data_IF_988722059515
#
_entry.id   IF_988722059515
#
_cell.length_a   1.000
_cell.length_b   1.000
_cell.length_c   1.000
_cell.angle_alpha   90.00
_cell.angle_beta   90.00
_cell.angle_gamma   90.00
#
_symmetry.space_group_name_H-M   'P 1'
#
loop_
_entity.id
_entity.type
_entity.pdbx_description
1 polymer ?
#
# COMPACT_ATOMS: atom_id res chain seq x y z
N UNK A 1 -67.74 -12.03 14.15
CA UNK A 1 -67.48 -13.47 14.49
C UNK A 1 -66.28 -13.97 14.66
N UNK A 2 -65.42 -13.88 12.89
CA UNK A 2 -63.63 -14.86 12.97
C UNK A 2 -63.33 -14.24 13.94
N UNK A 3 -62.75 -12.68 14.05
CA UNK A 3 -61.55 -12.49 14.47
C UNK A 3 -61.77 -13.18 16.05
N UNK A 4 -62.46 -13.31 16.77
CA UNK A 4 -62.26 -14.04 17.73
C UNK A 4 -61.97 -15.82 17.61
N UNK A 5 -62.33 -16.02 16.74
CA UNK A 5 -61.61 -17.53 16.37
C UNK A 5 -60.37 -17.78 16.32
N UNK A 6 -59.64 -16.78 15.55
CA UNK A 6 -58.53 -16.43 15.20
C UNK A 6 -57.65 -16.55 16.19
N UNK A 7 -58.28 -15.37 17.45
CA UNK A 7 -57.20 -15.21 18.68
C UNK A 7 -57.39 -16.70 19.50
N UNK A 8 -58.57 -17.13 20.07
CA UNK A 8 -58.54 -18.67 20.48
C UNK A 8 -57.65 -19.72 19.85
N UNK A 9 -58.04 -19.85 18.23
CA UNK A 9 -56.76 -20.90 17.88
C UNK A 9 -55.21 -20.60 18.01
N UNK A 10 -54.81 -19.26 18.04
CA UNK A 10 -52.93 -19.13 18.54
C UNK A 10 -53.05 -19.44 20.22
N UNK A 11 -53.93 -19.00 21.08
CA UNK A 11 -53.87 -19.60 22.00
C UNK A 11 -53.38 -21.23 22.51
N UNK A 12 -54.37 -21.72 21.91
CA UNK A 12 -54.65 -22.88 21.89
C UNK A 12 -52.86 -23.94 21.30
N UNK A 13 -52.52 -23.71 20.24
CA UNK A 13 -51.34 -23.55 19.76
C UNK A 13 -49.96 -23.35 20.67
N UNK A 14 -49.76 -22.26 21.08
CA UNK A 14 -48.84 -22.38 22.26
C UNK A 14 -49.38 -22.78 23.83
N UNK A 15 -50.55 -23.57 24.31
CA UNK A 15 -50.04 -24.55 25.19
C UNK A 15 -49.94 -26.02 24.90
N UNK A 16 -49.73 -26.31 23.85
CA UNK A 16 -49.58 -27.25 22.98
C UNK A 16 -48.31 -27.61 23.04
N UNK A 17 -48.06 -26.57 22.95
CA UNK A 17 -46.01 -26.69 22.57
C UNK A 17 -45.34 -26.55 24.27
N UNK A 18 -45.96 -26.01 24.94
CA UNK A 18 -45.25 -26.37 26.38
C UNK A 18 -45.48 -27.63 27.21
N UNK A 19 -46.23 -28.00 26.80
CA UNK A 19 -47.08 -29.45 27.19
C UNK A 19 -46.03 -30.46 26.92
N UNK A 20 -45.24 -30.55 25.65
CA UNK A 20 -44.62 -31.46 24.92
C UNK A 20 -42.65 -31.35 25.27
N UNK A 21 -42.30 -30.64 26.44
CA UNK A 21 -40.82 -30.58 26.10
C UNK A 21 -40.81 -30.76 27.82
N UNK A 22 -41.65 -31.77 28.37
CA UNK A 22 -41.43 -32.09 29.93
C UNK A 22 -41.26 -33.59 30.38
N UNK A 23 -40.49 -34.56 30.08
CA UNK A 23 -40.10 -35.78 29.92
C UNK A 23 -38.74 -36.10 29.35
N UNK A 24 -37.63 -36.50 30.54
CA UNK A 24 -36.51 -36.98 30.38
C UNK A 24 -35.01 -35.55 30.51
N UNK A 25 -35.34 -35.53 31.86
CA UNK A 25 -33.95 -35.53 32.37
C UNK A 25 -33.40 -35.40 33.61
N UNK A 26 -32.31 -36.13 34.30
CA UNK A 26 -32.54 -35.68 35.92
C UNK A 26 -32.28 -34.64 36.22
N UNK A 27 -32.67 -34.18 37.84
CA UNK A 27 -32.12 -33.32 38.48
C UNK A 27 -31.03 -32.92 39.55
N UNK A 28 -29.61 -32.28 38.83
CA UNK A 28 -28.45 -31.95 39.77
C UNK A 28 -27.77 -30.53 39.23
N UNK A 29 -27.57 -29.43 40.04
CA UNK A 29 -26.74 -28.50 39.63
C UNK A 29 -27.30 -27.45 38.28
N UNK A 30 -27.98 -26.53 37.92
CA UNK A 30 -28.24 -25.49 37.31
C UNK A 30 -28.96 -24.72 38.03
N UNK A 31 -28.27 -23.13 38.44
CA UNK A 31 -29.24 -22.22 39.54
C UNK A 31 -29.96 -21.50 38.24
N UNK A 32 -31.38 -20.73 38.44
CA UNK A 32 -32.32 -20.32 37.89
C UNK A 32 -32.00 -18.66 37.10
N UNK A 33 -32.44 -19.91 35.83
CA UNK A 33 -32.23 -18.04 34.54
C UNK A 33 -33.34 -17.78 35.05
N UNK A 34 -33.46 -16.49 36.15
CA UNK A 34 -34.54 -15.58 36.17
C UNK A 34 -34.16 -13.86 36.38
N UNK A 35 -33.61 -13.21 35.80
CA UNK A 35 -33.48 -12.55 35.02
C UNK A 35 -32.23 -11.35 33.62
N UNK A 36 -33.07 -12.01 33.29
CA UNK A 36 -33.00 -11.00 31.13
C UNK A 36 -33.49 -9.95 31.12
N UNK A 37 -34.16 -9.25 32.16
CA UNK A 37 -34.23 -7.81 31.72
C UNK A 37 -32.99 -7.43 31.06
N UNK A 38 -33.28 -6.40 30.30
CA UNK A 38 -31.74 -5.62 29.35
C UNK A 38 -30.94 -5.68 30.48
N UNK A 39 -30.04 -5.44 30.78
CA UNK A 39 -29.03 -5.00 31.32
C UNK A 39 -29.07 -3.53 31.17
N UNK A 40 -29.25 -2.45 32.39
CA UNK A 40 -29.21 -1.05 32.17
C UNK A 40 -27.80 -1.02 31.32
N UNK A 41 -27.93 -0.93 30.02
CA UNK A 41 -27.12 0.13 29.37
C UNK A 41 -26.84 1.63 29.71
N UNK A 42 -25.74 1.43 29.92
CA UNK A 42 -25.41 2.94 31.26
C UNK A 42 -25.64 3.84 29.76
N UNK A 43 -26.46 4.71 29.96
CA UNK A 43 -26.82 6.11 28.93
C UNK A 43 -26.06 6.85 29.54
N UNK A 44 -24.31 6.70 29.53
CA UNK A 44 -24.01 7.21 30.54
C UNK A 44 -23.27 8.87 29.97
N UNK A 45 -23.61 9.75 30.62
CA UNK A 45 -23.83 11.33 30.02
C UNK A 45 -22.81 11.79 28.95
N UNK A 46 -21.79 10.79 27.97
CA UNK A 46 -20.95 11.38 27.53
C UNK A 46 -21.09 12.40 26.74
N UNK A 47 -22.24 13.20 26.30
CA UNK A 47 -22.23 15.08 26.75
C UNK A 47 -21.67 15.20 27.36
N UNK A 48 -21.13 15.26 28.62
CA UNK A 48 -20.22 16.24 29.23
C UNK A 48 -18.77 15.93 29.56
N UNK A 49 -18.03 14.86 28.42
CA UNK A 49 -16.83 14.58 28.43
C UNK A 49 -16.17 14.48 26.94
N UNK A 50 -15.03 15.29 26.70
CA UNK A 50 -14.39 15.26 25.69
C UNK A 50 -13.59 13.95 25.55
N UNK A 51 -13.65 13.80 24.10
CA UNK A 51 -12.43 12.07 23.60
C UNK A 51 -11.21 12.96 23.19
N UNK A 52 -10.34 12.34 23.60
CA UNK A 52 -9.17 13.23 23.11
C UNK A 52 -8.33 12.28 22.02
N UNK A 53 -8.27 13.33 20.86
CA UNK A 53 -7.36 13.23 19.27
C UNK A 53 -6.16 13.27 19.04
N UNK A 54 -5.26 12.19 19.35
CA UNK A 54 -3.70 12.58 19.40
C UNK A 54 -3.43 12.70 17.80
N UNK A 55 -3.13 13.95 17.37
CA UNK A 55 -2.62 13.94 15.88
C UNK A 55 -1.97 15.42 15.44
N UNK A 56 -0.95 15.69 14.95
CA UNK A 56 -0.46 16.93 14.60
C UNK A 56 -1.24 18.14 13.80
N UNK A 57 -2.15 17.30 12.91
CA UNK A 57 -3.05 18.90 12.51
C UNK A 57 -4.10 17.76 11.94
N UNK A 58 -5.35 18.88 11.41
CA UNK A 58 -6.48 18.43 10.88
C UNK A 58 -6.07 17.88 9.17
N UNK A 59 -6.27 16.65 9.18
CA UNK A 59 -5.59 16.14 7.75
C UNK A 59 -6.92 14.95 7.52
N UNK A 60 -6.92 14.55 6.18
CA UNK A 60 -7.11 13.05 5.17
C UNK A 60 -7.81 12.08 6.66
N UNK A 61 -6.81 11.49 7.46
CA UNK A 61 -7.16 10.85 8.59
C UNK A 61 -7.85 11.30 9.97
N UNK A 62 -7.77 12.32 10.26
CA UNK A 62 -8.32 13.18 11.32
C UNK A 62 -9.98 13.48 11.03
N UNK A 63 -9.87 13.81 10.00
CA UNK A 63 -11.49 14.75 9.41
C UNK A 63 -12.41 13.48 9.47
N UNK A 64 -11.97 12.20 9.06
CA UNK A 64 -12.78 10.93 9.37
C UNK A 64 -13.66 10.85 10.81
N UNK A 65 -12.88 10.86 11.58
CA UNK A 65 -12.85 10.87 13.15
C UNK A 65 -13.93 11.98 13.40
N UNK A 66 -13.44 13.53 13.00
CA UNK A 66 -14.02 14.31 13.45
C UNK A 66 -15.46 14.71 12.70
N UNK A 67 -15.20 13.98 11.56
CA UNK A 67 -16.67 14.87 10.71
C UNK A 67 -18.07 13.05 11.83
N UNK A 68 -17.28 12.18 11.36
CA UNK A 68 -18.38 11.26 12.30
C UNK A 68 -18.59 11.50 13.52
N UNK A 69 -17.73 12.37 14.57
CA UNK A 69 -18.11 12.57 15.53
C UNK A 69 -19.48 14.08 15.66
N UNK A 70 -19.66 14.74 14.63
CA UNK A 70 -20.47 15.63 14.42
C UNK A 70 -21.45 15.45 13.82
N UNK A 71 -21.85 14.01 13.01
CA UNK A 71 -22.70 13.40 12.35
C UNK A 71 -23.47 12.75 13.98
N UNK A 72 -22.48 12.04 15.18
CA UNK A 72 -23.48 11.73 16.19
C UNK A 72 -23.54 12.56 17.25
N UNK A 73 -23.09 13.31 17.20
CA UNK A 73 -23.26 14.54 18.42
C UNK A 73 -21.98 14.44 19.63
N UNK A 74 -21.18 13.79 19.34
CA UNK A 74 -19.83 13.16 20.03
C UNK A 74 -18.92 14.74 20.37
N UNK A 75 -18.56 14.81 21.28
CA UNK A 75 -17.44 16.10 21.74
C UNK A 75 -16.03 15.55 21.07
N UNK A 76 -15.06 15.39 20.41
CA UNK A 76 -13.80 14.78 20.16
C UNK A 76 -12.71 15.90 19.64
N UNK A 77 -11.71 16.20 20.78
CA UNK A 77 -11.41 17.37 20.49
C UNK A 77 -9.31 16.85 20.12
N UNK A 78 -8.38 17.63 19.13
CA UNK A 78 -7.49 17.35 19.44
C UNK A 78 -6.67 17.50 20.37
N UNK A 79 -5.33 16.77 21.04
CA UNK A 79 -4.77 16.82 21.95
C UNK A 79 -4.18 17.90 21.90
N UNK A 80 -3.68 18.87 23.12
CA UNK A 80 -2.66 20.00 23.19
C UNK A 80 -1.81 20.26 22.81
N UNK A 81 -0.82 20.79 22.07
CA UNK A 81 0.66 20.52 22.21
C UNK A 81 0.91 19.47 21.49
N UNK A 82 0.64 18.47 20.93
CA UNK A 82 1.06 17.35 20.40
C UNK A 82 1.91 17.47 18.85
N UNK A 83 3.14 17.42 19.44
CA UNK A 83 4.40 17.69 18.25
C UNK A 83 4.58 16.19 17.53
N UNK A 84 4.37 16.01 16.46
CA UNK A 84 4.91 14.92 15.41
C UNK A 84 6.60 15.04 15.17
N UNK A 85 6.33 13.75 15.66
CA UNK A 85 8.42 13.18 15.92
C UNK A 85 8.80 12.84 17.45
N UNK A 86 7.70 13.80 18.09
CA UNK A 86 8.27 14.10 19.67
C UNK A 86 7.49 13.39 20.55
N UNK A 87 6.11 13.75 20.54
CA UNK A 87 5.30 13.15 21.37
C UNK A 87 4.47 11.94 21.59
N UNK A 88 4.53 11.42 19.67
CA UNK A 88 4.71 9.82 19.33
C UNK A 88 5.72 9.05 19.61
N UNK A 89 6.98 9.61 19.84
CA UNK A 89 7.89 9.17 20.50
C UNK A 89 8.47 8.65 21.53
N UNK A 90 7.61 9.40 22.61
CA UNK A 90 7.31 9.08 24.27
C UNK A 90 7.05 7.62 24.42
N UNK A 91 7.90 7.12 25.47
CA UNK A 91 7.49 5.41 26.32
C UNK A 91 5.72 5.90 26.43
N UNK A 92 5.20 6.99 27.17
CA UNK A 92 3.49 7.24 27.34
C UNK A 92 2.90 6.98 26.11
N UNK A 93 3.21 7.24 24.66
CA UNK A 93 2.43 7.60 23.63
C UNK A 93 2.49 5.96 22.59
N UNK A 94 3.54 5.01 23.21
CA UNK A 94 3.95 4.20 22.55
C UNK A 94 3.46 2.85 23.38
N UNK A 95 2.48 3.34 24.72
CA UNK A 95 1.64 2.77 25.27
C UNK A 95 0.09 2.87 24.78
N UNK A 96 -0.30 3.80 24.01
CA UNK A 96 -1.58 3.92 23.07
C UNK A 96 -1.66 3.32 22.00
N UNK A 97 -0.38 3.39 21.37
CA UNK A 97 0.13 2.50 20.16
C UNK A 97 1.60 2.29 20.12
N UNK A 98 1.59 1.13 19.75
CA UNK A 98 3.14 0.66 19.94
C UNK A 98 3.99 1.37 18.55
N UNK A 99 3.40 1.07 17.03
CA UNK A 99 3.59 1.78 15.89
C UNK A 99 4.45 3.31 16.14
N UNK A 100 3.60 3.83 17.25
CA UNK A 100 4.01 5.66 16.80
C UNK A 100 3.59 6.46 16.26
N UNK A 101 2.57 5.61 15.68
CA UNK A 101 1.09 6.92 14.51
C UNK A 101 0.37 7.14 14.95
N UNK A 102 -0.17 8.18 14.12
CA UNK A 102 -1.45 8.86 14.42
C UNK A 102 -2.37 8.65 13.04
N UNK A 103 -3.90 9.24 13.79
CA UNK A 103 -4.28 9.22 14.79
C UNK A 103 -4.55 8.31 15.56
N UNK A 104 -4.12 8.56 17.06
CA UNK A 104 -5.18 8.00 18.47
C UNK A 104 -5.72 8.59 19.09
N UNK A 105 -7.36 7.67 19.36
CA UNK A 105 -8.24 8.28 20.60
C UNK A 105 -8.32 7.55 22.02
N UNK A 106 -7.88 8.74 22.67
CA UNK A 106 -8.18 7.73 24.05
C UNK A 106 -9.32 7.92 24.92
N UNK A 107 -10.30 6.93 24.86
CA UNK A 107 -11.32 6.52 25.37
C UNK A 107 -11.28 5.73 26.62
N UNK A 108 -12.31 5.88 27.65
CA UNK A 108 -12.35 5.60 28.95
C UNK A 108 -12.11 3.96 29.32
N UNK A 109 -12.28 3.52 28.01
CA UNK A 109 -11.72 1.99 28.10
C UNK A 109 -10.34 1.34 27.55
N UNK A 110 -9.83 2.62 26.73
CA UNK A 110 -8.45 2.48 26.37
C UNK A 110 -8.68 2.67 25.17
N UNK A 111 -6.87 2.91 24.83
CA UNK A 111 -6.76 3.38 23.43
C UNK A 111 -7.12 2.79 22.19
N UNK A 112 -7.44 3.46 21.19
CA UNK A 112 -8.14 3.04 19.71
C UNK A 112 -7.02 3.67 18.65
N UNK A 113 -6.25 2.60 17.81
CA UNK A 113 -5.22 3.56 16.92
C UNK A 113 -6.22 2.55 15.93
N UNK A 114 -5.65 3.33 14.16
CA UNK A 114 -6.08 3.01 13.09
C UNK A 114 -6.85 4.18 12.76
N UNK A 115 -6.76 5.11 11.77
CA UNK A 115 -7.90 5.81 11.53
C UNK A 115 -9.34 5.36 11.13
N UNK A 116 -9.76 4.42 10.36
CA UNK A 116 -10.75 3.95 10.54
C UNK A 116 -11.37 3.34 11.23
N UNK A 117 -10.74 2.31 12.20
CA UNK A 117 -11.57 1.84 13.30
C UNK A 117 -11.51 2.85 14.85
N UNK A 118 -11.13 4.29 14.53
CA UNK A 118 -11.10 5.09 15.65
C UNK A 118 -12.54 5.69 14.59
N UNK A 119 -12.96 5.96 13.95
CA UNK A 119 -14.07 6.76 13.08
C UNK A 119 -15.16 5.09 12.89
N UNK A 120 -14.89 4.26 13.15
CA UNK A 120 -15.83 3.40 13.36
C UNK A 120 -16.02 3.37 15.00
N UNK A 121 -15.18 3.89 15.55
CA UNK A 121 -15.78 3.43 17.20
C UNK A 121 -16.92 5.15 17.64
N UNK A 122 -15.87 5.93 17.16
CA UNK A 122 -16.87 7.30 17.52
C UNK A 122 -18.14 7.37 16.77
N UNK A 123 -18.43 6.65 15.99
CA UNK A 123 -19.61 6.54 14.68
C UNK A 123 -20.94 5.85 15.53
N UNK A 124 -20.49 4.68 16.90
CA UNK A 124 -20.90 3.77 17.53
C UNK A 124 -21.25 4.89 18.82
N UNK A 125 -21.35 5.79 19.31
CA UNK A 125 -21.42 6.22 20.74
C UNK A 125 -22.74 7.02 21.05
N UNK A 126 -23.41 6.97 19.73
CA UNK A 126 -24.71 7.66 20.09
C UNK A 126 -25.72 7.35 18.35
N UNK A 127 -27.23 7.61 18.78
CA UNK A 127 -27.99 7.09 17.88
C UNK A 127 -28.01 7.91 15.87
N UNK A 128 -27.91 7.15 14.92
CA UNK A 128 -27.29 7.32 14.22
C UNK A 128 -27.83 6.00 12.88
N UNK A 129 -27.10 6.49 11.73
CA UNK A 129 -27.37 5.86 10.74
C UNK A 129 -26.23 5.57 9.92
N UNK A 130 -25.14 5.60 10.34
CA UNK A 130 -23.82 5.99 9.14
C UNK A 130 -23.21 4.28 8.88
N UNK A 131 -24.04 3.46 9.61
CA UNK A 131 -23.80 2.26 8.81
C UNK A 131 -24.88 1.58 8.21
N UNK A 132 -25.58 2.06 7.98
CA UNK A 132 -26.95 1.98 7.27
C UNK A 132 -28.06 1.24 8.25
N UNK A 133 -29.33 0.60 7.87
CA UNK A 133 -30.18 -0.27 8.79
C UNK A 133 -30.07 -1.62 8.70
N UNK A 134 -29.35 -2.13 7.86
CA UNK A 134 -29.88 -3.77 7.76
C UNK A 134 -28.00 -4.15 7.74
N UNK A 135 -27.80 -5.41 7.87
CA UNK A 135 -26.43 -6.74 8.13
C UNK A 135 -25.93 -6.59 6.50
N UNK A 136 -26.65 -5.70 5.66
CA UNK A 136 -26.16 -6.05 4.22
C UNK A 136 -25.67 -4.69 3.88
N UNK A 137 -26.04 -3.55 4.76
CA UNK A 137 -25.47 -2.38 4.52
C UNK A 137 -24.44 -1.87 5.22
N UNK A 138 -24.45 -2.70 6.59
CA UNK A 138 -22.85 -3.06 7.25
C UNK A 138 -21.81 -3.30 6.64
N UNK A 139 -22.51 -4.49 5.40
CA UNK A 139 -21.57 -5.13 4.63
C UNK A 139 -20.49 -4.32 3.88
N UNK A 140 -21.89 -3.53 2.95
CA UNK A 140 -21.29 -2.47 1.72
C UNK A 140 -21.09 -1.56 2.60
N UNK A 141 -20.86 -0.62 3.44
CA UNK A 141 -19.96 0.11 4.53
C UNK A 141 -18.56 -0.07 4.73
N UNK A 142 -18.66 -1.08 4.84
CA UNK A 142 -17.29 -1.43 5.41
C UNK A 142 -16.07 -2.28 4.18
N UNK A 143 -17.17 -3.14 2.92
CA UNK A 143 -16.60 -2.85 1.55
C UNK A 143 -15.90 -1.67 0.75
N UNK A 144 -17.15 -0.29 1.39
CA UNK A 144 -16.11 0.98 0.82
C UNK A 144 -15.46 1.51 1.74
N UNK A 145 -15.43 1.10 2.81
CA UNK A 145 -14.17 1.77 3.43
C UNK A 145 -12.93 1.21 3.21
N UNK A 146 -13.12 -0.32 3.05
CA UNK A 146 -11.93 -1.00 2.41
C UNK A 146 -11.48 -0.47 1.40
N UNK A 147 -12.33 -0.80 0.36
CA UNK A 147 -11.68 -0.13 -0.94
C UNK A 147 -11.48 1.15 -0.64
N UNK A 148 -11.84 2.31 -0.56
CA UNK A 148 -11.26 3.20 -0.41
C UNK A 148 -9.86 3.49 0.68
N UNK A 149 -9.71 2.47 1.39
CA UNK A 149 -8.49 2.23 1.91
C UNK A 149 -7.33 2.07 0.76
N UNK A 150 -7.71 0.74 0.17
CA UNK A 150 -6.93 -0.05 -0.60
C UNK A 150 -6.50 0.70 -2.28
N UNK A 151 -7.43 0.81 -2.45
CA UNK A 151 -7.66 1.16 -3.64
C UNK A 151 -7.62 2.96 -4.42
N UNK A 152 -8.07 3.73 -3.35
CA UNK A 152 -7.57 4.98 -3.82
C UNK A 152 -6.67 5.56 -2.67
N UNK A 153 -6.94 5.41 -0.93
CA UNK A 153 -5.80 6.07 -0.34
C UNK A 153 -4.22 5.40 -0.38
N UNK A 154 -4.13 4.09 -0.80
CA UNK A 154 -3.06 3.65 -1.17
C UNK A 154 -1.95 4.31 -2.31
N UNK A 155 -3.00 4.81 -3.17
CA UNK A 155 -2.67 5.32 -4.45
C UNK A 155 -2.16 6.71 -4.93
N UNK A 156 -3.07 7.30 -3.56
CA UNK A 156 -2.70 8.80 -3.59
C UNK A 156 -1.35 8.80 -2.30
N UNK A 157 -1.41 8.29 -1.44
CA UNK A 157 -0.33 8.28 -0.72
C UNK A 157 0.96 7.92 -1.47
N UNK A 158 1.03 7.14 -2.36
CA UNK A 158 2.57 6.64 -3.53
C UNK A 158 2.26 8.32 -4.15
N UNK A 159 1.53 8.85 -4.68
CA UNK A 159 1.70 9.67 -5.46
C UNK A 159 2.03 11.26 -4.30
N UNK A 160 1.20 10.89 -3.15
CA UNK A 160 1.74 12.45 -1.87
C UNK A 160 3.44 12.38 -1.64
N UNK A 161 3.74 10.90 -1.01
CA UNK A 161 4.98 10.68 0.05
C UNK A 161 6.32 11.55 -0.56
N UNK A 162 6.57 10.77 -1.58
CA UNK A 162 7.36 11.47 -2.47
C UNK A 162 7.47 12.85 -3.49
N UNK A 163 6.22 13.46 -3.63
CA UNK A 163 6.32 15.00 -3.37
C UNK A 163 6.07 15.95 -2.62
N UNK A 164 5.95 15.40 -1.18
CA UNK A 164 6.17 16.22 0.06
C UNK A 164 7.50 15.84 0.23
N UNK A 165 8.88 15.33 -0.31
CA UNK A 165 10.04 15.18 0.27
C UNK A 165 9.84 13.91 1.12
N UNK A 166 9.17 13.47 1.54
CA UNK A 166 8.73 12.32 2.54
C UNK A 166 9.49 10.63 2.26
N UNK A 167 9.62 10.27 0.98
CA UNK A 167 9.95 9.33 0.15
C UNK A 167 10.56 9.82 -1.28
N UNK A 168 11.68 8.82 -1.80
CA UNK A 168 12.34 8.55 -3.06
C UNK A 168 11.03 9.19 -4.03
N UNK A 169 11.53 9.89 -4.94
CA UNK A 169 9.98 10.00 -6.46
C UNK A 169 10.79 9.14 -7.48
N UNK A 170 9.90 8.20 -7.73
CA UNK A 170 10.18 6.75 -8.63
C UNK A 170 9.19 7.21 -9.38
N UNK A 171 9.87 7.85 -10.94
CA UNK A 171 8.79 7.97 -12.28
C UNK A 171 7.48 6.73 -12.49
N UNK A 172 7.50 5.65 -12.29
CA UNK A 172 7.13 4.68 -12.32
C UNK A 172 6.10 3.90 -11.48
N UNK A 173 6.36 4.13 -10.00
CA UNK A 173 5.57 4.13 -9.10
C UNK A 173 4.52 5.03 -9.02
N UNK A 174 4.62 6.95 -9.47
CA UNK A 174 4.08 7.55 -10.11
C UNK A 174 3.03 7.06 -11.44
N UNK A 175 3.25 6.50 -11.79
CA UNK A 175 2.31 6.27 -13.29
C UNK A 175 1.67 4.61 -13.33
N UNK A 176 2.28 4.07 -12.17
CA UNK A 176 1.58 2.70 -11.67
C UNK A 176 0.55 2.73 -10.64
N UNK A 177 0.61 4.48 -9.82
CA UNK A 177 -0.13 4.74 -9.02
C UNK A 177 -1.20 5.41 -9.61
N UNK A 178 -1.14 6.24 -10.77
CA UNK A 178 -2.18 7.15 -11.89
C UNK A 178 -2.87 6.03 -12.27
N UNK A 179 -2.07 4.65 -12.67
CA UNK A 179 -3.45 4.00 -13.60
C UNK A 179 -3.87 3.21 -12.54
N UNK A 180 -3.16 2.56 -11.15
CA UNK A 180 -4.14 2.06 -10.37
C UNK A 180 -5.06 3.19 -10.18
N UNK A 181 -4.90 4.21 -9.46
CA UNK A 181 -6.37 5.17 -9.13
C UNK A 181 -7.49 5.43 -10.46
N UNK A 182 -6.99 5.87 -11.52
CA UNK A 182 -7.70 5.83 -12.54
C UNK A 182 -8.26 4.43 -12.64
N UNK A 183 -8.51 3.04 -12.33
CA UNK A 183 -9.49 1.98 -12.15
C UNK A 183 -10.13 2.15 -11.27
N UNK A 184 -9.29 2.52 -10.16
CA UNK A 184 -10.55 2.63 -8.72
C UNK A 184 -11.41 4.05 -8.84
N UNK A 185 -11.20 5.04 -9.85
CA UNK A 185 -11.81 6.31 -9.84
C UNK A 185 -13.23 5.87 -11.22
N UNK A 186 -13.02 4.84 -12.30
CA UNK A 186 -13.71 4.40 -12.89
C UNK A 186 -14.83 3.67 -12.54
N UNK A 187 -14.22 2.66 -11.78
CA UNK A 187 -15.13 1.81 -10.58
C UNK A 187 -16.33 2.46 -10.05
N UNK A 188 -15.45 3.32 -9.19
CA UNK A 188 -16.01 4.77 -8.36
C UNK A 188 -17.58 5.40 -9.07
N UNK A 189 -16.80 5.88 -10.32
CA UNK A 189 -17.74 6.88 -10.96
C UNK A 189 -19.00 6.14 -11.77
N UNK A 190 -18.53 4.62 -12.44
CA UNK A 190 -20.10 3.54 -12.51
C UNK A 190 -21.17 3.49 -11.11
N UNK A 191 -20.26 3.20 -10.07
CA UNK A 191 -21.23 2.95 -9.02
C UNK A 191 -22.21 4.37 -8.87
N UNK A 192 -21.42 5.54 -8.82
CA UNK A 192 -21.82 6.99 -8.72
C UNK A 192 -23.05 7.48 -9.54
N UNK A 193 -22.69 7.15 -10.36
CA UNK A 193 -23.80 6.95 -12.32
C UNK A 193 -25.46 7.08 -11.69
N UNK A 194 -25.42 6.06 -10.74
CA UNK A 194 -26.92 5.96 -10.55
C UNK A 194 -27.40 5.80 -8.85
N UNK A 195 -26.15 6.34 -8.28
CA UNK A 195 -26.27 6.27 -6.73
C UNK A 195 -25.72 8.06 -6.29
N UNK A 196 -26.23 8.39 -5.46
CA UNK A 196 -26.16 10.11 -4.60
C UNK A 196 -25.14 9.40 -3.56
N UNK A 197 -25.07 8.88 -2.88
CA UNK A 197 -24.20 7.91 -1.74
C UNK A 197 -23.27 6.70 -2.28
N UNK A 198 -22.34 6.58 -1.08
CA UNK A 198 -21.71 5.22 -1.49
C UNK A 198 -23.01 3.62 -1.33
N UNK A 199 -23.89 3.63 0.15
CA UNK A 199 -24.78 3.31 0.49
C UNK A 199 -26.13 3.69 1.07
N UNK A 200 -27.34 3.38 0.15
CA UNK A 200 -28.79 3.63 0.18
C UNK A 200 -28.69 5.47 -0.28
N UNK A 201 -29.76 5.90 0.71
CA UNK A 201 -30.03 6.98 0.21
C UNK A 201 -29.44 8.59 1.69
N UNK A 202 -28.32 8.01 2.26
CA UNK A 202 -27.98 8.64 3.01
C UNK A 202 -26.40 8.69 3.40
N UNK A 203 -25.80 9.55 4.08
CA UNK A 203 -24.28 9.53 4.15
C UNK A 203 -24.47 8.39 5.16
N UNK A 204 -23.09 7.67 4.78
CA UNK A 204 -22.63 6.87 6.03
C UNK A 204 -21.45 6.98 6.27
N UNK A 205 -20.47 6.02 7.17
CA UNK A 205 -18.85 5.98 7.44
C UNK A 205 -18.42 5.87 6.38
N UNK A 206 -18.94 5.15 5.20
CA UNK A 206 -18.03 4.97 3.72
C UNK A 206 -17.99 6.41 3.08
N UNK A 207 -19.17 7.07 3.21
CA UNK A 207 -19.12 8.33 2.29
C UNK A 207 -18.14 9.41 3.37
N UNK A 208 -18.14 9.10 4.49
CA UNK A 208 -17.09 10.04 5.40
C UNK A 208 -15.58 9.69 5.18
N UNK A 209 -15.13 8.65 4.74
CA UNK A 209 -13.95 7.67 4.96
C UNK A 209 -13.51 8.11 3.44
N UNK A 210 -14.47 7.93 2.84
CA UNK A 210 -13.96 7.77 0.73
C UNK A 210 -13.83 9.72 0.66
N UNK A 211 -14.95 10.21 1.05
CA UNK A 211 -15.01 11.65 0.90
C UNK A 211 -13.03 12.46 1.58
N UNK A 212 -12.83 12.14 2.53
CA UNK A 212 -11.65 12.29 3.25
C UNK A 212 -10.40 11.96 2.78
N UNK A 213 -10.64 10.56 1.91
CA UNK A 213 -9.18 10.07 0.89
C UNK A 213 -9.41 11.40 -0.31
N UNK A 214 -10.74 11.18 -0.72
CA UNK A 214 -10.87 11.89 -2.19
C UNK A 214 -10.34 13.53 -1.89
N UNK A 215 -10.29 13.76 -0.54
CA UNK A 215 -9.72 15.42 -0.28
C UNK A 215 -8.04 15.78 -0.25
N UNK A 216 -7.55 14.47 0.19
CA UNK A 216 -6.24 14.73 -0.61
C UNK A 216 -5.77 14.64 -1.76
N UNK A 217 -6.35 13.94 -2.80
CA UNK A 217 -6.77 13.85 -4.11
C UNK A 217 -7.10 15.33 -4.60
N UNK A 218 -8.12 15.52 -4.61
CA UNK A 218 -8.96 16.74 -5.21
C UNK A 218 -7.51 18.41 -4.89
N UNK A 219 -7.59 18.12 -3.47
CA UNK A 219 -6.98 19.46 -2.67
C UNK A 219 -5.40 19.57 -2.68
N UNK A 220 -5.20 18.56 -3.36
CA UNK A 220 -3.53 18.34 -3.58
C UNK A 220 -2.57 18.25 -4.62
N UNK A 221 -3.49 16.95 -5.25
CA UNK A 221 -3.08 16.10 -6.42
C UNK A 221 -4.00 15.68 -7.47
N UNK A 222 -5.10 15.99 -7.98
CA UNK A 222 -6.05 15.58 -8.99
C UNK A 222 -6.44 16.94 -9.46
N UNK A 223 -5.56 17.54 -10.90
CA UNK A 223 -6.00 18.86 -11.54
C UNK A 223 -7.07 18.29 -12.04
N UNK A 224 -7.85 19.50 -12.33
CA UNK A 224 -9.41 19.81 -13.26
C UNK A 224 -9.14 18.56 -14.42
N UNK A 225 -8.76 18.43 -15.08
CA UNK A 225 -8.25 17.98 -16.71
C UNK A 225 -8.31 16.00 -16.33
N UNK A 226 -7.67 15.69 -14.98
CA UNK A 226 -8.36 14.46 -14.82
C UNK A 226 -9.30 14.15 -13.86
N UNK A 227 -9.76 15.19 -12.97
CA UNK A 227 -11.21 14.72 -12.42
C UNK A 227 -12.39 15.06 -13.17
N UNK A 228 -12.29 15.75 -14.34
CA UNK A 228 -13.52 15.71 -15.26
C UNK A 228 -13.95 14.55 -16.59
N UNK A 229 -12.88 13.93 -16.08
CA UNK A 229 -13.06 12.11 -16.70
C UNK A 229 -13.68 11.39 -16.13
N UNK A 230 -14.26 11.98 -14.54
CA UNK A 230 -14.75 11.11 -13.83
C UNK A 230 -16.02 11.84 -12.94
N UNK A 231 -16.58 12.41 -13.73
CA UNK A 231 -18.30 13.37 -13.37
C UNK A 231 -19.04 13.17 -12.65
N UNK A 232 -19.24 11.70 -12.16
CA UNK A 232 -19.88 11.35 -10.99
C UNK A 232 -19.15 11.09 -9.74
N UNK A 233 -18.01 10.95 -10.02
CA UNK A 233 -16.96 10.90 -8.76
C UNK A 233 -16.74 12.43 -8.08
N UNK A 234 -16.55 13.89 -9.50
CA UNK A 234 -16.40 14.72 -9.12
C UNK A 234 -18.02 15.60 -8.19
N UNK A 235 -19.25 15.25 -8.93
CA UNK A 235 -20.23 15.35 -8.41
C UNK A 235 -20.40 14.45 -6.74
N UNK A 236 -19.74 13.62 -6.74
CA UNK A 236 -20.15 13.53 -4.90
C UNK A 236 -19.04 13.94 -4.51
N UNK A 237 -17.93 14.21 -4.88
CA UNK A 237 -17.13 14.87 -3.62
C UNK A 237 -17.75 16.21 -3.57
N UNK A 238 -17.59 16.75 -4.43
CA UNK A 238 -18.38 18.11 -4.49
C UNK A 238 -19.52 18.64 -3.67
N UNK A 239 -20.65 17.19 -3.65
CA UNK A 239 -21.52 17.09 -2.96
C UNK A 239 -21.55 17.14 -1.31
N UNK A 240 -20.52 15.94 -1.06
CA UNK A 240 -20.49 15.73 0.15
C UNK A 240 -19.20 16.87 1.17
N UNK A 241 -18.84 17.16 0.41
CA UNK A 241 -17.45 18.45 1.48
C UNK A 241 -17.74 19.83 1.63
N UNK A 242 -19.43 20.14 1.01
CA UNK A 242 -20.14 21.34 0.87
C UNK A 242 -21.79 20.67 2.10
N UNK A 243 -21.55 19.85 2.73
CA UNK A 243 -22.39 19.12 3.47
C UNK A 243 -21.85 20.09 4.72
N UNK A 244 -23.01 20.38 5.66
CA UNK A 244 -22.85 21.22 6.77
C UNK A 244 -21.64 20.70 7.84
N UNK A 245 -21.72 19.44 7.78
CA UNK A 245 -20.75 18.41 8.76
C UNK A 245 -19.43 18.36 8.01
N UNK A 246 -19.20 18.04 7.13
CA UNK A 246 -18.10 18.19 6.67
C UNK A 246 -17.44 19.10 6.22
N UNK A 247 -18.42 20.67 5.97
CA UNK A 247 -17.69 22.22 5.65
C UNK A 247 -17.30 22.46 7.37
N UNK A 248 -17.77 22.16 7.92
CA UNK A 248 -17.26 22.71 9.66
C UNK A 248 -16.14 22.17 10.12
N UNK A 249 -15.58 20.93 9.47
CA UNK A 249 -14.07 20.09 10.09
C UNK A 249 -13.48 20.67 8.89
N UNK A 250 -13.50 20.22 7.75
CA UNK A 250 -12.85 20.29 6.37
C UNK A 250 -12.42 22.10 6.25
N UNK A 251 -13.50 22.83 6.36
CA UNK A 251 -13.26 24.24 6.17
C UNK A 251 -13.96 24.32 4.17
N UNK A 252 -13.35 25.52 4.00
CA UNK A 252 -13.51 25.92 2.20
C UNK A 252 -12.49 24.79 1.19
N UNK A 253 -13.27 23.95 0.54
CA UNK A 253 -11.93 22.95 -0.27
C UNK A 253 -12.13 23.96 -1.71
N UNK A 254 -10.73 24.15 -1.96
CA UNK A 254 -10.35 24.58 -3.68
C UNK A 254 -9.46 23.04 -3.93
N UNK A 255 -9.94 22.86 -5.25
CA UNK A 255 -9.27 22.22 -5.85
C UNK A 255 -7.93 22.36 -6.56
N UNK A 256 -7.01 21.58 -6.44
CA UNK A 256 -5.74 22.27 -7.31
C UNK A 256 -5.06 22.19 -8.55
N UNK A 257 -4.79 22.95 -8.60
CA UNK A 257 -4.45 23.78 -10.41
C UNK A 257 -3.37 23.38 -11.05
N UNK A 258 -2.64 22.21 -9.96
CA UNK A 258 -0.99 21.48 -10.20
C UNK A 258 -0.85 20.54 -9.47
N UNK A 259 0.02 19.58 -9.94
CA UNK A 259 0.64 18.76 -8.93
C UNK A 259 1.61 19.32 -7.96
N UNK A 260 1.87 18.93 -7.01
CA UNK A 260 2.58 19.71 -6.12
C UNK A 260 4.49 19.30 -6.76
N UNK A 261 5.02 19.99 -6.99
CA UNK A 261 6.32 19.87 -7.41
C UNK A 261 7.52 18.86 -7.25
N UNK A 262 8.13 17.58 -8.00
CA UNK A 262 8.74 16.65 -7.37
C UNK A 262 10.05 17.55 -7.04
N UNK A 263 10.27 17.36 -5.38
CA UNK A 263 11.22 17.73 -4.91
C UNK A 263 12.60 17.70 -5.84
N UNK A 264 13.23 19.39 -6.24
CA UNK A 264 14.53 18.76 -6.77
C UNK A 264 15.53 18.63 -5.47
N UNK A 265 16.47 18.40 -5.61
CA UNK A 265 17.59 18.50 -4.63
C UNK A 265 17.99 19.35 -3.45
N UNK A 266 17.06 20.45 -3.42
CA UNK A 266 17.52 21.74 -2.57
C UNK A 266 18.29 21.65 -1.28
N UNK A 267 19.44 21.86 -0.95
CA UNK A 267 20.15 22.11 0.04
C UNK A 267 19.27 22.19 1.00
N UNK A 268 19.74 22.26 2.42
CA UNK A 268 19.11 22.73 3.52
C UNK A 268 19.12 23.64 4.09
N UNK A 269 17.78 24.03 4.16
CA UNK A 269 17.58 25.55 4.59
C UNK A 269 18.38 26.05 5.99
N UNK A 270 19.57 26.89 6.38
CA UNK A 270 20.18 27.13 7.20
C UNK A 270 19.50 27.76 8.60
N UNK A 271 18.91 26.75 9.63
CA UNK A 271 18.94 27.46 10.54
C UNK A 271 20.08 28.01 11.89
N UNK A 272 20.25 29.17 11.64
CA UNK A 272 20.96 29.94 12.36
C UNK A 272 21.17 29.48 14.01
N UNK A 273 22.48 28.73 14.42
CA UNK A 273 22.67 28.10 15.56
C UNK A 273 22.66 29.77 16.61
N UNK A 274 22.30 29.41 18.12
CA UNK A 274 22.44 30.04 18.96
C UNK A 274 23.45 30.04 19.38
N UNK A 275 24.43 30.80 20.00
CA UNK A 275 25.53 30.56 20.72
C UNK A 275 25.51 29.98 22.16
N UNK A 276 26.43 28.87 22.69
CA UNK A 276 26.64 29.00 23.95
C UNK A 276 27.87 28.23 24.34
N UNK A 277 28.77 28.69 24.85
CA UNK A 277 29.91 28.45 26.29
C UNK A 277 30.44 27.16 26.09
N UNK A 278 32.02 26.44 25.41
CA UNK A 278 32.66 26.55 26.37
C UNK A 278 33.22 27.10 27.37
N UNK A 279 34.30 27.00 28.31
CA UNK A 279 35.28 25.16 28.41
C UNK A 279 35.58 24.32 29.41
N UNK A 280 36.39 23.28 28.83
CA UNK A 280 37.28 23.20 29.76
C UNK A 280 37.81 21.50 29.32
N UNK A 281 39.60 21.73 28.74
CA UNK A 281 40.58 20.81 28.33
C UNK A 281 40.93 19.80 29.53
N UNK A 282 41.04 18.51 29.30
CA UNK A 282 42.36 17.54 29.56
C UNK A 282 43.01 17.22 28.31
N UNK A 283 44.19 16.84 28.06
CA UNK A 283 44.86 16.24 27.01
C UNK A 283 46.24 16.09 27.03
N UNK A 284 46.90 14.64 26.09
CA UNK A 284 47.79 14.33 26.06
C UNK A 284 47.53 12.96 25.47
N UNK A 285 48.74 12.25 24.33
CA UNK A 285 49.24 13.65 23.54
C UNK A 285 50.29 12.55 22.04
N UNK A 286 50.24 13.28 21.21
CA UNK A 286 50.58 12.47 19.83
C UNK A 286 52.16 12.62 20.07
N UNK A 287 52.94 12.11 19.04
CA UNK A 287 53.93 12.62 18.18
C UNK A 287 53.12 12.55 16.18
N UNK A 288 53.21 12.73 15.63
CA UNK A 288 53.66 13.73 15.04
C UNK A 288 55.20 13.36 14.35
N UNK A 289 55.58 13.65 12.97
CA UNK A 289 54.65 14.75 11.96
C UNK A 289 55.53 14.33 10.42
N UNK A 290 54.85 15.72 9.33
CA UNK A 290 55.00 16.73 9.16
C UNK A 290 53.50 17.06 8.60
N UNK A 291 53.70 18.49 8.32
CA UNK A 291 52.91 19.53 7.71
C UNK A 291 53.52 20.55 6.96
N UNK A 292 53.17 21.18 5.80
CA UNK A 292 51.59 21.67 5.45
C UNK A 292 51.80 21.94 3.68
N UNK A 293 51.32 22.95 3.13
CA UNK A 293 50.15 24.05 3.46
C UNK A 293 49.64 24.25 1.70
N UNK A 294 48.57 25.06 1.56
CA UNK A 294 47.62 25.45 2.87
C UNK A 294 45.79 24.71 2.20
N UNK A 295 45.76 25.36 0.72
CA UNK A 295 44.22 25.77 1.02
C UNK A 295 43.51 25.30 -0.65
N UNK A 296 42.06 25.31 -0.69
CA UNK A 296 41.42 25.14 -1.18
C UNK A 296 39.93 24.00 -1.25
N UNK A 297 38.79 24.23 -1.29
CA UNK A 297 37.68 23.30 -1.40
C UNK A 297 37.36 21.72 -0.91
N UNK A 298 36.92 21.72 0.49
CA UNK A 298 36.26 20.64 0.78
C UNK A 298 35.11 20.04 0.38
N UNK A 299 34.70 18.89 -0.28
CA UNK A 299 33.00 18.79 -0.78
C UNK A 299 32.77 17.65 0.53
N UNK A 300 31.47 17.80 0.97
CA UNK A 300 30.64 16.68 1.59
C UNK A 300 30.19 15.74 1.91
N UNK A 301 30.89 15.03 2.90
CA UNK A 301 31.15 13.30 2.62
C UNK A 301 29.96 12.32 2.06
N UNK A 302 29.77 11.43 1.50
CA UNK A 302 28.53 10.63 0.73
C UNK A 302 27.64 9.98 1.35
N UNK A 303 25.94 10.05 0.69
CA UNK A 303 25.43 9.18 1.42
C UNK A 303 26.00 7.55 0.68
N UNK A 304 25.36 6.68 2.00
CA UNK A 304 25.61 5.25 1.49
C UNK A 304 26.00 5.00 -0.02
N UNK A 305 26.39 4.55 -0.25
CA UNK A 305 26.60 3.85 -2.19
C UNK A 305 25.77 2.02 -1.48
N UNK A 306 25.56 2.07 -2.50
CA UNK A 306 25.02 0.22 -3.00
C UNK A 306 26.02 -0.60 -3.09
N UNK A 307 26.05 -1.89 -2.29
CA UNK A 307 27.84 -2.57 -2.38
C UNK A 307 27.63 -2.64 -4.07
N UNK A 308 26.96 -2.86 -5.13
CA UNK A 308 27.09 -2.69 -6.25
C UNK A 308 28.01 -1.50 -7.06
N UNK A 309 27.62 -0.23 -6.59
CA UNK A 309 28.53 1.31 -6.97
C UNK A 309 29.87 1.13 -6.15
N UNK A 310 30.34 0.07 -5.57
CA UNK A 310 31.56 0.21 -5.35
C UNK A 310 32.77 -1.46 -6.29
N UNK A 311 31.76 -2.33 -7.23
CA UNK A 311 32.27 -2.53 -8.06
C UNK A 311 33.30 -2.24 -9.01
N UNK A 312 34.66 -3.02 -9.64
CA UNK A 312 35.33 -2.32 -10.59
C UNK A 312 34.89 -2.19 -11.76
N UNK A 313 34.83 -0.79 -12.42
CA UNK A 313 33.90 -0.85 -13.92
C UNK A 313 34.21 -1.94 -14.76
N UNK A 314 32.80 -2.03 -15.31
CA UNK A 314 32.84 -3.32 -16.33
C UNK A 314 33.03 -3.07 -17.85
N UNK A 315 33.31 -3.29 -18.61
CA UNK A 315 33.47 -2.82 -19.74
C UNK A 315 31.81 -2.80 -20.49
N UNK A 316 30.91 -4.21 -20.07
CA UNK A 316 29.60 -4.25 -20.18
C UNK A 316 28.82 -2.67 -19.78
N UNK A 317 28.35 -2.00 -20.61
CA UNK A 317 27.30 -0.94 -20.02
C UNK A 317 25.93 -1.15 -20.09
N UNK A 318 25.53 -1.65 -19.20
CA UNK A 318 23.71 -2.61 -19.07
C UNK A 318 22.76 -1.71 -19.80
N UNK A 319 22.53 -0.41 -19.55
CA UNK A 319 21.53 0.55 -20.14
C UNK A 319 21.91 0.47 -21.88
N UNK A 320 22.94 0.81 -22.64
CA UNK A 320 23.19 0.44 -24.06
C UNK A 320 23.26 -1.35 -24.44
N UNK A 321 23.51 -2.15 -24.05
CA UNK A 321 22.30 -3.27 -24.06
C UNK A 321 20.94 -3.35 -23.97
N UNK A 322 20.61 -2.59 -22.97
CA UNK A 322 19.15 -2.75 -22.81
C UNK A 322 18.45 -1.91 -23.76
N UNK A 323 19.22 -0.98 -24.36
CA UNK A 323 18.53 0.28 -25.75
C UNK A 323 18.59 -0.66 -26.71
N UNK A 324 20.30 -1.43 -27.28
CA UNK A 324 20.15 -2.86 -28.13
C UNK A 324 19.07 -3.31 -27.93
N UNK A 325 19.27 -4.49 -27.31
CA UNK A 325 17.55 -5.10 -27.13
C UNK A 325 16.34 -4.74 -27.33
N UNK A 326 15.95 -3.35 -26.79
CA UNK A 326 15.00 -2.64 -26.85
C UNK A 326 14.03 -2.76 -28.46
N UNK A 327 15.82 -1.80 -29.42
CA UNK A 327 15.65 -1.06 -30.45
C UNK A 327 15.32 -2.15 -31.79
N UNK A 328 15.96 -3.68 -31.15
CA UNK A 328 16.30 -4.49 -32.57
C UNK A 328 14.86 -5.10 -32.45
N UNK A 329 14.09 -4.83 -33.85
CA UNK A 329 12.92 -5.61 -34.15
C UNK A 329 12.79 -6.94 -34.85
N UNK A 330 13.69 -6.74 -36.13
CA UNK A 330 13.70 -8.06 -37.10
C UNK A 330 15.57 -8.10 -36.86
N UNK A 331 15.73 -9.77 -36.94
CA UNK A 331 17.37 -10.13 -37.61
C UNK A 331 17.93 -9.67 -35.67
N UNK A 332 17.31 -10.73 -34.80
CA UNK A 332 17.25 -10.38 -33.84
C UNK A 332 18.88 -11.14 -33.37
N UNK A 333 18.79 -12.61 -33.65
CA UNK A 333 20.25 -13.36 -33.59
C UNK A 333 21.68 -12.51 -34.55
N UNK A 334 21.54 -11.68 -35.45
CA UNK A 334 22.39 -11.27 -36.06
C UNK A 334 23.04 -9.81 -35.68
N UNK A 335 21.73 -8.90 -34.65
CA UNK A 335 22.07 -7.71 -34.36
C UNK A 335 22.40 -7.66 -32.50
N UNK A 336 21.13 -8.41 -31.92
CA UNK A 336 21.02 -8.20 -30.71
C UNK A 336 21.97 -9.29 -29.74
N UNK A 337 21.39 -10.77 -30.45
CA UNK A 337 22.31 -11.39 -29.75
C UNK A 337 23.88 -11.42 -30.38
N UNK A 338 24.49 -11.10 -31.56
CA UNK A 338 25.71 -11.07 -31.56
C UNK A 338 26.01 -9.70 -30.85
N UNK A 339 25.14 -8.48 -30.37
CA UNK A 339 26.02 -7.17 -29.91
C UNK A 339 25.75 -7.67 -28.13
N UNK A 340 24.87 -8.83 -27.71
CA UNK A 340 24.74 -8.85 -26.27
C UNK A 340 26.43 -9.62 -26.23
N UNK A 341 27.03 -10.55 -27.37
CA UNK A 341 27.91 -11.16 -26.69
C UNK A 341 29.12 -10.06 -26.82
N UNK A 342 28.91 -9.51 -28.23
CA UNK A 342 29.96 -8.29 -28.02
C UNK A 342 30.79 -7.42 -26.87
N UNK A 343 29.67 -7.32 -26.60
CA UNK A 343 29.32 -6.12 -24.85
C UNK A 343 29.78 -6.90 -23.96
N UNK A 344 29.34 -8.19 -23.68
CA UNK A 344 29.73 -8.88 -22.67
C UNK A 344 30.61 -9.10 -21.76
N UNK A 345 30.66 -8.98 -20.16
CA UNK A 345 31.89 -9.01 -19.47
C UNK A 345 31.47 -10.00 -18.64
N UNK A 346 32.24 -10.97 -18.48
CA UNK A 346 32.24 -12.16 -17.69
C UNK A 346 33.01 -11.94 -16.28
N UNK A 347 33.69 -10.68 -16.28
CA UNK A 347 34.27 -10.15 -15.13
C UNK A 347 33.44 -9.10 -14.48
N UNK A 348 32.54 -8.52 -14.75
CA UNK A 348 31.82 -7.30 -14.68
C UNK A 348 30.72 -7.78 -13.84
N UNK A 349 29.80 -8.89 -14.75
CA UNK A 349 28.26 -9.65 -15.04
C UNK A 349 28.53 -11.13 -15.20
N UNK A 350 27.90 -11.97 -14.26
CA UNK A 350 27.31 -13.06 -14.06
C UNK A 350 25.98 -13.30 -14.37
N UNK A 351 25.58 -14.51 -15.45
CA UNK A 351 24.45 -15.19 -16.01
C UNK A 351 24.10 -16.69 -14.86
N UNK A 352 22.59 -16.39 -15.17
CA UNK A 352 22.28 -17.42 -14.31
C UNK A 352 21.21 -18.13 -14.70
N UNK A 353 20.84 -19.73 -15.01
CA UNK A 353 19.59 -19.93 -15.09
C UNK A 353 18.70 -19.83 -13.76
N UNK A 354 17.39 -19.49 -14.08
CA UNK A 354 16.14 -20.18 -13.28
C UNK A 354 15.22 -20.67 -13.25
N UNK A 355 15.22 -21.84 -13.15
CA UNK A 355 13.97 -22.88 -13.35
C UNK A 355 13.06 -23.04 -11.98
N UNK A 356 11.84 -22.83 -12.26
CA UNK A 356 10.90 -22.72 -11.42
C UNK A 356 10.67 -24.15 -10.64
N UNK A 357 10.71 -24.21 -9.22
CA UNK A 357 10.36 -25.70 -8.66
C UNK A 357 9.25 -26.59 -8.78
N UNK A 358 8.19 -25.81 -8.72
CA UNK A 358 7.26 -25.95 -8.75
C UNK A 358 5.88 -26.47 -9.97
N UNK A 359 6.07 -26.55 -10.79
CA UNK A 359 5.94 -26.50 -12.22
C UNK A 359 4.98 -27.79 -12.64
N UNK A 360 4.67 -28.26 -12.07
CA UNK A 360 3.52 -29.41 -11.87
C UNK A 360 1.92 -28.23 -11.16
N UNK A 361 2.19 -27.27 -10.52
CA UNK A 361 1.25 -26.35 -10.09
C UNK A 361 0.80 -25.46 -10.99
N UNK A 362 1.13 -24.83 -12.03
CA UNK A 362 1.16 -24.31 -13.08
C UNK A 362 0.07 -24.57 -14.05
N UNK A 363 -1.17 -25.32 -13.48
CA UNK A 363 -2.26 -25.90 -14.64
C UNK A 363 -3.14 -24.65 -15.40
N UNK A 364 -3.11 -23.54 -14.89
CA UNK A 364 -3.51 -22.73 -15.80
C UNK A 364 -2.43 -21.11 -16.05
N UNK A 365 -2.67 -21.24 -17.23
CA UNK A 365 -1.67 -20.38 -18.36
C UNK A 365 -1.84 -19.18 -17.23
N UNK A 366 -3.14 -18.06 -17.72
CA UNK A 366 -3.38 -17.21 -17.24
C UNK A 366 -2.86 -16.45 -15.61
N UNK A 367 -2.89 -17.70 -15.14
CA UNK A 367 -2.34 -17.98 -13.51
C UNK A 367 -0.87 -17.91 -13.34
N UNK A 368 -0.19 -18.89 -14.08
CA UNK A 368 1.07 -18.84 -14.84
C UNK A 368 1.72 -17.44 -14.95
N UNK A 369 0.99 -16.64 -15.75
CA UNK A 369 1.15 -15.66 -16.74
C UNK A 369 1.55 -14.64 -15.67
N UNK A 370 0.28 -14.21 -14.40
CA UNK A 370 0.13 -13.34 -13.26
C UNK A 370 1.56 -13.55 -12.41
N UNK A 371 1.42 -14.89 -12.35
CA UNK A 371 2.97 -15.51 -11.45
C UNK A 371 4.37 -14.63 -11.67
N UNK A 372 4.77 -15.32 -12.86
CA UNK A 372 6.05 -14.48 -13.72
C UNK A 372 5.70 -13.02 -13.52
N UNK A 373 4.59 -12.17 -13.98
CA UNK A 373 4.26 -11.07 -13.43
C UNK A 373 4.58 -10.34 -12.24
N UNK A 374 4.15 -10.98 -11.20
CA UNK A 374 4.18 -10.51 -9.91
C UNK A 374 5.74 -10.17 -9.39
N UNK A 375 6.64 -11.46 -10.36
CA UNK A 375 7.93 -11.97 -9.82
C UNK A 375 8.81 -10.94 -10.31
N UNK A 376 8.60 -10.40 -11.50
CA UNK A 376 9.11 -9.49 -12.25
C UNK A 376 8.97 -8.08 -11.51
N UNK A 377 7.71 -7.71 -11.05
CA UNK A 377 7.26 -6.70 -10.02
C UNK A 377 8.44 -6.84 -8.86
N UNK A 378 8.76 -7.78 -7.76
CA UNK A 378 9.34 -7.65 -6.75
C UNK A 378 10.93 -7.88 -7.21
N UNK A 379 11.18 -8.23 -8.67
CA UNK A 379 12.71 -7.55 -8.73
C UNK A 379 13.12 -6.36 -9.20
N UNK A 380 11.88 -5.49 -9.46
CA UNK A 380 11.98 -4.15 -9.85
C UNK A 380 13.26 -3.34 -8.98
N UNK A 381 13.48 -3.58 -7.69
CA UNK A 381 14.38 -3.25 -6.72
C UNK A 381 16.12 -3.22 -7.46
N UNK A 382 16.29 -4.79 -8.47
CA UNK A 382 17.19 -4.96 -9.37
C UNK A 382 17.53 -4.21 -10.36
N UNK A 383 16.72 -3.52 -10.72
CA UNK A 383 16.54 -3.35 -12.19
C UNK A 383 17.76 -2.03 -12.90
N UNK A 384 18.28 -0.90 -12.24
CA UNK A 384 19.38 -0.74 -12.50
C UNK A 384 21.11 -1.56 -12.30
N UNK A 385 20.64 -3.02 -11.56
CA UNK A 385 22.11 -3.92 -11.93
C UNK A 385 21.49 -4.84 -12.74
N UNK A 386 20.32 -5.60 -12.99
CA UNK A 386 20.33 -6.82 -14.09
C UNK A 386 19.45 -6.62 -15.03
N UNK A 387 19.40 -7.40 -16.34
CA UNK A 387 18.38 -7.95 -17.46
C UNK A 387 18.10 -9.12 -17.05
N UNK A 388 16.71 -9.41 -17.29
CA UNK A 388 16.30 -10.97 -17.30
C UNK A 388 15.00 -11.21 -18.59
N UNK A 389 14.92 -12.24 -18.36
CA UNK A 389 13.91 -13.25 -19.56
C UNK A 389 13.10 -14.14 -18.63
N UNK A 390 12.11 -14.45 -19.13
CA UNK A 390 11.18 -15.16 -18.07
C UNK A 390 10.15 -16.16 -19.32
N UNK A 391 10.30 -17.04 -19.62
CA UNK A 391 9.56 -17.57 -20.50
C UNK A 391 8.22 -18.31 -19.61
N UNK A 392 7.30 -18.87 -20.30
CA UNK A 392 6.65 -19.74 -19.94
C UNK A 392 6.27 -20.49 -21.43
N UNK A 393 6.37 -21.76 -21.10
CA UNK A 393 6.67 -22.54 -22.15
C UNK A 393 5.75 -24.38 -21.98
N UNK A 394 5.27 -24.92 -23.06
CA UNK A 394 4.00 -25.53 -23.12
C UNK A 394 2.93 -25.25 -23.80
N UNK A 395 1.99 -26.39 -24.31
CA UNK A 395 1.01 -25.98 -25.45
C UNK A 395 -0.47 -26.55 -24.43
N UNK A 396 -0.21 -27.03 -23.61
CA UNK A 396 -0.97 -27.64 -22.35
C UNK A 396 -0.28 -27.50 -20.97
N UNK A 397 -1.11 -27.66 -20.06
CA UNK A 397 -0.88 -27.63 -18.51
C UNK A 397 0.18 -29.02 -18.55
N UNK A 398 0.85 -29.13 -17.21
CA UNK A 398 1.48 -27.98 -16.40
C UNK A 398 2.32 -27.17 -17.50
N UNK A 399 2.09 -25.59 -17.35
CA UNK A 399 3.12 -24.75 -17.88
C UNK A 399 4.64 -24.39 -17.15
N UNK A 400 5.85 -24.96 -17.64
CA UNK A 400 6.93 -24.15 -17.28
C UNK A 400 7.30 -23.72 -17.33
N UNK A 401 8.40 -22.82 -16.24
CA UNK A 401 8.53 -21.69 -16.13
C UNK A 401 9.77 -21.17 -16.41
N UNK A 402 10.67 -21.15 -17.14
CA UNK A 402 12.03 -20.68 -17.16
C UNK A 402 12.40 -19.54 -17.09
N UNK A 403 14.17 -19.08 -16.60
CA UNK A 403 14.28 -18.05 -16.65
C UNK A 403 15.74 -17.64 -16.92
N UNK A 404 16.51 -16.36 -17.40
CA UNK A 404 17.81 -16.03 -17.55
C UNK A 404 17.61 -14.92 -17.06
N UNK A 405 18.95 -15.09 -16.32
CA UNK A 405 19.18 -13.35 -15.68
C UNK A 405 20.76 -13.29 -15.60
N UNK A 406 20.75 -11.83 -16.21
CA UNK A 406 22.13 -11.19 -16.37
C UNK A 406 22.21 -10.17 -14.63
N UNK A 407 23.16 -10.39 -13.86
CA UNK A 407 23.25 -9.82 -12.62
C UNK A 407 24.92 -8.67 -12.18
N UNK A 408 24.74 -7.80 -12.41
CA UNK A 408 25.66 -7.10 -12.44
C UNK A 408 26.78 -7.72 -10.54
N UNK A 409 28.17 -8.16 -11.02
CA UNK A 409 29.01 -9.01 -10.20
C UNK A 409 28.65 -10.13 -10.38
N UNK A 410 29.65 -11.06 -9.50
CA UNK A 410 29.96 -12.40 -9.59
C UNK A 410 28.69 -13.51 -9.17
N UNK A 411 27.60 -12.82 -8.37
CA UNK A 411 26.53 -13.52 -7.27
C UNK A 411 25.58 -12.85 -7.46
N UNK A 412 24.06 -13.78 -7.37
CA UNK A 412 23.16 -12.93 -7.33
C UNK A 412 23.06 -11.63 -6.26
N UNK A 413 22.67 -10.43 -6.30
CA UNK A 413 22.88 -9.58 -5.65
C UNK A 413 22.17 -9.72 -3.91
N UNK A 414 23.03 -9.86 -2.94
CA UNK A 414 21.71 -10.24 -1.72
C UNK A 414 20.57 -9.35 -1.27
N UNK A 415 20.84 -8.17 -1.48
CA UNK A 415 19.58 -7.49 -1.58
C UNK A 415 18.04 -7.65 -2.29
N UNK A 416 18.88 -8.23 -3.64
CA UNK A 416 17.16 -9.56 -4.25
C UNK A 416 17.08 -10.97 -3.28
N UNK A 417 17.84 -11.44 -2.70
CA UNK A 417 17.53 -12.33 -2.00
C UNK A 417 16.87 -12.04 -0.53
N UNK A 418 16.57 -11.04 0.14
CA UNK A 418 16.74 -10.47 1.74
C UNK A 418 15.26 -10.14 0.73
N UNK A 419 15.02 -9.65 0.07
CA UNK A 419 13.30 -8.39 -0.35
C UNK A 419 12.58 -9.33 -1.30
N UNK A 420 13.60 -10.01 -2.08
CA UNK A 420 12.08 -11.00 -3.09
C UNK A 420 12.06 -12.41 -2.86
N UNK A 421 11.23 -13.04 -1.98
CA UNK A 421 11.00 -14.20 -0.97
C UNK A 421 10.97 -15.26 -2.29
N UNK A 422 10.45 -14.87 -3.47
CA UNK A 422 10.18 -15.56 -4.73
C UNK A 422 11.38 -16.45 -4.99
N UNK A 423 12.73 -15.62 -4.70
CA UNK A 423 13.74 -16.27 -5.37
C UNK A 423 13.78 -17.64 -4.63
N UNK A 424 13.46 -18.29 -3.58
CA UNK A 424 13.49 -19.63 -3.25
C UNK A 424 12.61 -20.55 -4.03
N UNK A 425 11.58 -19.93 -4.71
CA UNK A 425 10.79 -20.66 -5.28
C UNK A 425 11.43 -21.49 -7.30
N UNK A 426 12.66 -20.86 -7.26
CA UNK A 426 13.41 -21.33 -8.44
C UNK A 426 14.72 -22.01 -7.92
N UNK A 427 15.29 -22.49 -8.77
CA UNK A 427 16.63 -23.41 -8.74
C UNK A 427 17.44 -22.46 -9.24
N UNK A 428 18.50 -21.85 -8.74
CA UNK A 428 19.62 -20.54 -9.40
C UNK A 428 20.93 -21.29 -10.15
N UNK A 429 21.40 -21.69 -11.20
CA UNK A 429 22.10 -22.29 -11.60
C UNK A 429 22.78 -21.26 -12.61
N UNK A 430 24.60 -21.22 -11.79
CA UNK A 430 25.41 -20.09 -12.51
C UNK A 430 25.62 -20.31 -13.68
N UNK A 431 25.43 -19.96 -14.97
CA UNK A 431 25.43 -20.02 -16.64
C UNK A 431 27.59 -20.20 -16.43
N UNK A 432 27.61 -21.39 -17.57
CA UNK A 432 28.57 -21.54 -17.83
C UNK A 432 29.07 -21.37 -19.44
N UNK A 433 29.53 -20.44 -19.49
CA UNK A 433 29.89 -19.44 -20.62
C UNK A 433 31.04 -20.04 -21.69
N UNK A 434 31.74 -21.49 -21.33
CA UNK A 434 32.91 -22.22 -21.64
C UNK A 434 31.76 -23.37 -22.00
N UNK A 435 30.62 -23.61 -22.15
CA UNK A 435 29.65 -24.80 -22.65
C UNK A 435 29.31 -24.04 -23.56
N UNK A 436 29.18 -24.52 -24.81
CA UNK A 436 28.43 -23.62 -26.07
C UNK A 436 26.90 -23.64 -26.09
N UNK A 437 26.92 -24.91 -25.39
CA UNK A 437 25.07 -25.40 -25.16
C UNK A 437 24.47 -24.60 -24.31
N UNK A 438 25.54 -24.13 -23.33
CA UNK A 438 24.69 -23.00 -22.05
C UNK A 438 24.10 -22.15 -22.86
N UNK A 439 25.62 -21.27 -23.55
CA UNK A 439 25.61 -20.23 -24.38
C UNK A 439 24.60 -19.99 -25.65
N UNK A 440 24.42 -21.40 -26.21
CA UNK A 440 23.26 -21.17 -27.13
C UNK A 440 21.67 -21.09 -26.40
N UNK A 441 21.64 -21.63 -25.69
CA UNK A 441 20.41 -22.05 -24.41
C UNK A 441 20.27 -20.23 -23.79
N UNK A 442 21.49 -19.68 -23.52
CA UNK A 442 21.48 -17.67 -22.89
C UNK A 442 20.58 -17.56 -24.38
N UNK A 443 21.42 -17.57 -25.81
CA UNK A 443 21.09 -16.84 -27.34
C UNK A 443 19.21 -17.25 -26.88
N UNK A 444 18.78 -18.40 -27.42
CA UNK A 444 17.61 -18.60 -27.46
C UNK A 444 16.69 -18.00 -26.49
N UNK A 445 16.93 -18.11 -25.13
CA UNK A 445 16.55 -17.27 -24.37
C UNK A 445 15.88 -16.20 -24.17
N UNK A 446 17.09 -15.26 -24.93
CA UNK A 446 17.36 -13.63 -25.18
C UNK A 446 16.33 -13.30 -26.31
N UNK A 447 16.35 -13.97 -27.40
CA UNK A 447 15.99 -13.80 -28.67
C UNK A 447 14.10 -14.59 -28.80
N UNK A 448 14.15 -14.89 -28.03
CA UNK A 448 12.37 -15.50 -27.57
C UNK A 448 12.15 -16.87 -28.60
N UNK A 449 13.11 -17.42 -28.69
CA UNK A 449 13.55 -18.75 -29.63
C UNK A 449 12.45 -19.23 -29.72
N UNK A 450 11.33 -20.22 -30.75
CA UNK A 450 10.60 -20.87 -30.56
C UNK A 450 10.78 -21.90 -31.62
N UNK A 451 10.62 -23.36 -31.21
CA UNK A 451 9.83 -23.98 -29.77
C UNK A 451 11.45 -23.66 -29.08
N UNK A 452 10.96 -23.72 -27.73
CA UNK A 452 11.95 -23.65 -26.81
C UNK A 452 12.28 -24.77 -26.02
N UNK A 453 13.81 -25.45 -26.24
CA UNK A 453 13.87 -26.70 -25.33
C UNK A 453 13.14 -27.62 -25.89
N UNK A 454 12.57 -27.58 -27.31
CA UNK A 454 11.66 -28.55 -27.94
C UNK A 454 9.90 -28.57 -27.55
N UNK A 455 9.65 -27.48 -26.71
CA UNK A 455 7.99 -26.96 -26.34
C UNK A 455 7.76 -25.90 -27.10
N UNK A 456 6.37 -25.47 -27.23
CA UNK A 456 5.84 -24.28 -27.33
C UNK A 456 6.30 -23.46 -26.65
N UNK A 457 6.14 -22.24 -26.81
CA UNK A 457 6.46 -20.59 -26.03
C UNK A 457 5.46 -19.99 -25.64
N UNK A 458 4.56 -20.03 -24.70
CA UNK A 458 3.21 -19.48 -24.71
C UNK A 458 3.75 -18.08 -24.44
N UNK A 459 4.57 -17.49 -23.58
CA UNK A 459 5.07 -15.91 -23.24
C UNK A 459 6.30 -15.90 -22.97
N UNK A 460 6.63 -14.62 -23.74
CA UNK A 460 8.20 -14.48 -23.19
C UNK A 460 8.15 -12.82 -22.74
N UNK A 461 8.28 -13.03 -21.14
CA UNK A 461 8.23 -11.52 -20.77
C UNK A 461 10.16 -11.02 -19.86
N UNK A 462 10.06 -9.97 -20.53
CA UNK A 462 11.48 -9.34 -20.40
C UNK A 462 11.49 -7.96 -19.23
N UNK A 463 12.57 -8.62 -18.18
CA UNK A 463 12.82 -7.48 -17.21
C UNK A 463 13.88 -6.59 -17.67
N UNK A 464 14.07 -5.13 -17.83
CA UNK A 464 15.03 -4.14 -18.23
C UNK A 464 14.92 -2.84 -17.54
#
# INVERSE_FOLDING_TARGET
MERTIVILMRAVVAVFLEMKVRVLFPKTLVPPFHHYLKPDLHIFPFKSMALILHAASANKNVFKTLIAAEYVGVNVQLAPDFQMGVSNKTPQFLKLNPIGKVPVLETPDGAVFESNAIARYVARLGDNNLFGSSPIDLAHVDQWIDFASLEIDSNLSKLCIPRLGKAPYIPLVEESAFSSLKRAFEALNTHLAHNTYLVGDSVTLADIITTSHLWLGFSKLLVKSYTSEFPHVERYFWTLVNQPNFRKIIGQVKQTEALPPIPSAQKPKESKPKTKDEPKKVAKSEPAKPKVEETEEEAPKPKAKNPLDLLPPSKMILDEWKRLYSNTKTNFREVAIKGFWDMYDPEGYSLWFCDYKYQDENTVSFVTLNKVGGFLQRMDLARKYAFGKMLVIGSAAPFKVKGLWLFRGQEIPQFVIDECYDMELYEWTKVDISDEAQKERVSQMIEDFEPFEGEALLDAKCFK
#
